data_IF_401072034769
#
_entry.id   IF_401072034769
#
_cell.length_a   1.000
_cell.length_b   1.000
_cell.length_c   1.000
_cell.angle_alpha   90.00
_cell.angle_beta   90.00
_cell.angle_gamma   90.00
#
_symmetry.space_group_name_H-M   'P 1'
#
loop_
_entity.id
_entity.type
_entity.pdbx_description
1 polymer ?
#
# COMPACT_ATOMS: atom_id res chain seq x y z
N UNK A 1 -42.22 6.99 -6.77
CA UNK A 1 -42.20 7.35 -5.50
C UNK A 1 -40.61 6.32 -4.84
N UNK A 2 -40.13 6.77 -4.66
CA UNK A 2 -39.07 6.10 -4.21
C UNK A 2 -38.95 6.12 -2.41
N UNK A 3 -40.02 5.15 -1.56
CA UNK A 3 -40.01 4.74 -0.08
C UNK A 3 -38.85 4.88 0.34
N UNK A 4 -38.41 5.80 1.35
CA UNK A 4 -36.84 5.50 2.65
C UNK A 4 -37.43 5.29 3.22
N UNK A 5 -36.93 3.79 3.19
CA UNK A 5 -37.02 2.67 4.42
C UNK A 5 -35.96 3.12 5.85
N UNK A 6 -36.03 3.95 6.75
CA UNK A 6 -34.73 4.20 7.58
C UNK A 6 -34.82 3.03 8.52
N UNK A 7 -33.32 2.61 7.93
CA UNK A 7 -33.30 1.47 8.81
C UNK A 7 -33.51 1.99 10.61
N UNK A 8 -34.05 0.71 10.67
CA UNK A 8 -35.03 0.52 12.04
C UNK A 8 -33.23 0.84 13.61
N UNK A 9 -33.16 1.51 13.97
CA UNK A 9 -31.81 1.59 15.19
C UNK A 9 -32.31 0.14 15.96
N UNK A 10 -31.87 -1.42 15.86
CA UNK A 10 -31.51 -1.63 16.69
C UNK A 10 -30.33 -0.87 17.76
N UNK A 11 -30.92 -1.27 18.84
CA UNK A 11 -29.85 -0.90 20.46
C UNK A 11 -30.19 -2.34 20.97
N UNK A 12 -28.88 -2.79 21.10
CA UNK A 12 -28.48 -3.71 22.00
C UNK A 12 -27.66 -3.38 23.06
N UNK A 13 -28.29 -3.71 24.22
CA UNK A 13 -27.96 -3.03 25.55
C UNK A 13 -26.83 -4.23 26.01
N UNK A 14 -25.34 -3.94 26.20
CA UNK A 14 -24.67 -4.60 26.62
C UNK A 14 -24.45 -3.97 27.99
N UNK A 15 -23.89 -5.04 28.91
CA UNK A 15 -24.18 -5.30 30.19
C UNK A 15 -22.54 -4.61 30.43
N UNK A 16 -22.25 -4.00 31.36
CA UNK A 16 -21.08 -3.08 32.23
C UNK A 16 -20.09 -4.13 32.16
N UNK A 17 -20.43 -5.44 33.07
CA UNK A 17 -19.67 -6.49 32.53
C UNK A 17 -19.22 -7.22 31.72
N UNK A 18 -19.94 -6.95 30.65
CA UNK A 18 -19.81 -7.63 28.93
C UNK A 18 -18.82 -6.61 28.69
N UNK A 19 -19.14 -5.52 28.87
CA UNK A 19 -17.98 -4.43 28.35
C UNK A 19 -16.57 -4.62 28.86
N UNK A 20 -16.78 -4.73 30.31
CA UNK A 20 -15.35 -4.92 30.35
C UNK A 20 -14.47 -6.76 29.79
N UNK A 21 -14.76 -7.21 29.20
CA UNK A 21 -14.28 -8.18 28.45
C UNK A 21 -13.73 -7.92 27.19
N UNK A 22 -14.01 -6.42 27.01
CA UNK A 22 -13.54 -6.43 25.77
C UNK A 22 -12.81 -5.09 26.21
N UNK A 23 -11.45 -6.00 26.29
CA UNK A 23 -10.50 -5.28 26.35
C UNK A 23 -9.93 -4.55 24.95
N UNK A 24 -9.29 -3.19 25.36
CA UNK A 24 -8.55 -2.13 24.02
C UNK A 24 -7.66 -2.98 23.20
N UNK A 25 -7.04 -3.37 24.54
CA UNK A 25 -5.76 -4.18 24.27
C UNK A 25 -5.55 -5.43 23.23
N UNK A 26 -6.46 -6.19 22.93
CA UNK A 26 -7.42 -7.28 22.67
C UNK A 26 -8.32 -6.87 21.10
N UNK A 27 -7.92 -5.49 20.86
CA UNK A 27 -9.05 -5.26 19.57
C UNK A 27 -7.96 -5.08 18.16
N UNK A 28 -8.87 -5.78 17.12
CA UNK A 28 -8.11 -5.94 15.70
C UNK A 28 -7.07 -4.47 15.47
N UNK A 29 -8.12 -3.81 15.79
CA UNK A 29 -7.37 -2.25 15.65
C UNK A 29 -6.32 -1.54 16.39
N UNK A 30 -6.29 -2.27 17.84
CA UNK A 30 -5.12 -1.85 18.54
C UNK A 30 -4.05 -2.32 18.29
N UNK A 31 -3.49 -1.27 18.18
CA UNK A 31 -1.51 -1.17 17.86
C UNK A 31 -0.24 -1.00 19.44
N UNK A 32 0.23 -1.80 19.62
CA UNK A 32 1.10 -1.67 20.75
C UNK A 32 2.08 -0.59 20.50
N UNK A 33 2.65 0.83 21.32
CA UNK A 33 3.06 1.80 21.14
C UNK A 33 4.90 1.42 19.78
N UNK A 34 5.43 0.06 20.31
CA UNK A 34 5.93 -0.75 19.39
C UNK A 34 5.87 -0.69 17.93
N UNK A 35 4.34 -1.67 17.57
CA UNK A 35 4.02 -1.25 16.52
C UNK A 35 4.02 -0.10 15.63
N UNK A 36 3.71 0.80 16.44
CA UNK A 36 2.83 2.28 15.94
C UNK A 36 4.01 2.90 15.88
N UNK A 37 5.47 3.04 16.36
CA UNK A 37 6.85 3.39 15.86
C UNK A 37 7.18 2.58 15.11
N UNK A 38 6.85 1.18 14.47
CA UNK A 38 7.58 0.58 13.32
C UNK A 38 6.70 1.01 12.11
N UNK A 39 5.49 1.07 12.19
CA UNK A 39 4.20 1.42 11.50
C UNK A 39 5.06 2.93 10.82
N UNK A 40 5.26 3.99 11.62
CA UNK A 40 6.15 4.72 11.39
C UNK A 40 7.14 5.51 10.93
N UNK A 41 8.40 4.56 11.35
CA UNK A 41 9.37 4.26 10.60
C UNK A 41 9.22 3.81 9.21
N UNK A 42 8.33 2.76 9.12
CA UNK A 42 8.29 1.97 7.81
C UNK A 42 7.07 3.46 6.82
N UNK A 43 6.64 4.16 7.15
CA UNK A 43 5.88 5.59 6.35
C UNK A 43 6.63 6.08 6.14
N UNK A 44 7.96 6.61 7.06
CA UNK A 44 8.51 7.60 6.70
C UNK A 44 10.43 6.82 5.58
N UNK A 45 10.55 5.58 5.86
CA UNK A 45 11.14 5.00 4.68
C UNK A 45 10.42 5.06 3.40
N UNK A 46 9.50 4.60 3.45
CA UNK A 46 8.31 4.53 2.13
C UNK A 46 8.14 6.11 1.60
N UNK A 47 7.97 6.86 2.15
CA UNK A 47 7.84 8.24 1.42
C UNK A 47 9.19 9.09 1.07
N UNK A 48 10.20 7.93 1.95
CA UNK A 48 11.61 8.65 1.35
C UNK A 48 12.10 8.09 0.25
N UNK A 49 11.61 6.68 0.17
CA UNK A 49 11.83 5.71 -1.78
C UNK A 49 10.90 6.77 -2.83
N UNK A 50 9.33 7.20 -2.47
CA UNK A 50 8.84 7.70 -3.12
C UNK A 50 9.45 8.98 -4.00
N UNK A 51 10.15 9.62 -2.77
CA UNK A 51 10.71 11.26 -3.09
C UNK A 51 12.32 11.08 -4.37
N UNK A 52 12.31 9.90 -3.70
CA UNK A 52 13.88 9.47 -4.54
C UNK A 52 13.24 8.80 -5.67
N UNK A 53 12.54 7.68 -6.37
CA UNK A 53 11.72 7.57 -6.94
C UNK A 53 11.04 8.42 -8.04
N UNK A 54 10.60 9.24 -7.66
CA UNK A 54 9.89 10.78 -8.52
C UNK A 54 10.85 11.48 -9.28
N UNK A 55 12.19 11.41 -8.39
CA UNK A 55 13.55 12.44 -8.81
C UNK A 55 13.76 11.84 -9.95
N UNK A 56 13.82 10.74 -9.72
CA UNK A 56 14.65 9.39 -10.98
C UNK A 56 14.03 9.57 -12.14
N UNK A 57 12.76 9.48 -11.76
CA UNK A 57 11.43 9.51 -13.45
C UNK A 57 11.33 10.59 -13.81
N UNK A 58 11.89 11.89 -13.21
CA UNK A 58 11.68 13.05 -13.25
C UNK A 58 13.16 13.03 -14.38
N UNK A 59 14.27 12.63 -14.04
CA UNK A 59 15.83 12.26 -14.69
C UNK A 59 16.30 11.73 -15.89
N UNK A 60 15.58 10.74 -15.83
CA UNK A 60 15.91 9.70 -16.80
C UNK A 60 14.72 9.52 -17.65
N UNK A 61 13.56 9.37 -17.38
CA UNK A 61 12.51 9.19 -18.14
C UNK A 61 11.82 10.30 -19.07
N UNK A 62 11.36 9.70 -20.39
CA UNK A 62 10.97 10.43 -20.99
C UNK A 62 9.63 10.68 -20.66
N UNK A 63 8.85 11.95 -21.09
CA UNK A 63 7.01 12.50 -20.67
C UNK A 63 6.41 11.25 -20.86
N UNK A 64 6.60 10.70 -22.16
CA UNK A 64 5.84 9.46 -22.47
C UNK A 64 5.75 8.40 -21.62
N UNK A 65 7.09 7.84 -21.19
CA UNK A 65 7.82 6.68 -20.76
C UNK A 65 7.15 6.79 -18.66
N UNK A 66 7.47 8.10 -18.56
CA UNK A 66 6.69 8.82 -17.13
C UNK A 66 4.85 8.71 -17.11
N UNK A 67 4.41 8.56 -18.02
CA UNK A 67 3.14 8.75 -18.29
C UNK A 67 2.25 7.59 -18.40
N UNK A 68 3.02 6.68 -18.92
CA UNK A 68 2.84 5.88 -18.46
C UNK A 68 2.89 4.42 -17.72
N UNK A 69 4.24 4.62 -17.11
CA UNK A 69 4.62 4.09 -15.60
C UNK A 69 3.11 4.94 -14.73
N UNK A 70 2.77 6.17 -14.76
CA UNK A 70 1.94 6.48 -13.70
C UNK A 70 0.50 6.20 -13.75
N UNK A 71 -0.05 6.43 -14.96
CA UNK A 71 -1.04 5.17 -15.08
C UNK A 71 -0.77 3.93 -15.02
N UNK A 72 -0.55 3.30 -14.84
CA UNK A 72 -0.50 1.76 -14.48
C UNK A 72 0.04 1.47 -12.97
N UNK A 73 1.34 2.46 -12.29
CA UNK A 73 1.15 1.82 -10.99
C UNK A 73 0.86 2.83 -10.16
N UNK A 74 0.05 4.25 -10.55
CA UNK A 74 -0.54 4.93 -9.50
C UNK A 74 -1.88 5.04 -9.87
N UNK A 75 -2.31 4.77 -11.37
CA UNK A 75 -3.50 4.66 -11.07
C UNK A 75 -4.19 3.25 -11.42
N UNK A 76 -3.76 2.49 -11.36
CA UNK A 76 -3.79 1.17 -11.07
C UNK A 76 -4.74 0.12 -12.33
N UNK A 77 -4.23 0.94 -13.51
CA UNK A 77 -4.86 0.94 -14.97
C UNK A 77 -4.08 -0.25 -15.42
N UNK A 78 -4.77 -1.13 -16.33
CA UNK A 78 -4.21 -1.66 -16.95
C UNK A 78 -3.83 -1.58 -18.38
N UNK A 79 -2.49 -2.09 -19.60
CA UNK A 79 -2.15 -2.01 -20.75
C UNK A 79 -3.10 -1.16 -21.44
N UNK A 80 -4.00 -1.88 -21.77
CA UNK A 80 -5.71 -1.72 -22.49
C UNK A 80 -5.99 0.06 -22.28
N UNK A 81 -6.36 -0.03 -21.10
CA UNK A 81 -6.99 1.40 -20.71
C UNK A 81 -5.76 2.54 -20.69
N UNK A 82 -4.51 2.10 -19.91
CA UNK A 82 -3.28 3.04 -20.42
C UNK A 82 -3.06 3.30 -21.98
N UNK A 83 -3.07 2.48 -22.99
CA UNK A 83 -3.04 2.88 -24.45
C UNK A 83 -4.43 3.68 -24.73
N UNK A 84 -5.13 3.24 -24.44
CA UNK A 84 -6.53 4.19 -25.06
C UNK A 84 -6.02 5.55 -24.36
N UNK A 85 -6.08 5.83 -23.06
CA UNK A 85 -6.00 7.29 -22.57
C UNK A 85 -4.54 7.85 -23.48
N UNK A 86 -3.34 7.22 -23.59
CA UNK A 86 -2.34 7.90 -24.10
C UNK A 86 -2.78 7.84 -26.29
N UNK A 87 -3.63 7.34 -26.36
CA UNK A 87 -3.64 6.91 -27.81
C UNK A 87 -2.68 5.94 -28.72
N UNK A 88 -2.07 5.12 -27.61
CA UNK A 88 -1.37 4.57 -28.36
C UNK A 88 -1.45 2.79 -28.42
N UNK A 89 -0.66 1.97 -29.02
CA UNK A 89 -1.04 1.21 -29.03
C UNK A 89 -0.83 0.15 -28.09
N UNK A 90 -1.21 -0.94 -27.08
CA UNK A 90 -1.16 -1.37 -26.20
C UNK A 90 0.11 -2.34 -26.20
N UNK A 91 0.79 -2.29 -27.25
CA UNK A 91 2.55 -3.14 -26.85
C UNK A 91 3.41 -2.40 -27.03
N UNK A 92 3.02 -1.04 -27.13
CA UNK A 92 3.88 0.47 -27.46
C UNK A 92 4.20 0.48 -25.40
N UNK A 93 3.26 0.50 -25.13
CA UNK A 93 2.77 1.05 -23.71
C UNK A 93 3.63 0.04 -22.86
N UNK A 94 3.35 -1.66 -23.17
CA UNK A 94 3.69 -2.09 -22.64
C UNK A 94 6.12 -2.69 -22.68
N UNK A 95 6.25 -1.84 -23.59
CA UNK A 95 7.72 -1.93 -24.08
C UNK A 95 8.23 -0.16 -23.69
N UNK A 96 7.00 0.43 -23.66
CA UNK A 96 7.81 1.65 -22.72
C UNK A 96 7.61 1.40 -21.05
N UNK A 97 6.40 0.58 -20.30
CA UNK A 97 6.83 0.43 -19.24
C UNK A 97 7.99 -0.06 -19.21
N UNK A 98 8.36 -0.96 -19.55
CA UNK A 98 9.41 -2.38 -19.49
C UNK A 98 10.81 -1.22 -19.70
N UNK A 99 10.99 -0.59 -20.81
CA UNK A 99 12.36 0.66 -20.73
C UNK A 99 12.24 1.44 -19.38
N UNK A 100 11.23 2.38 -19.14
CA UNK A 100 11.14 2.86 -17.98
C UNK A 100 11.91 2.45 -16.68
N UNK A 101 11.09 0.66 -16.53
CA UNK A 101 11.34 0.01 -15.63
C UNK A 101 13.06 -0.48 -15.40
N UNK A 102 13.65 -0.65 -16.74
CA UNK A 102 15.11 -0.98 -16.83
C UNK A 102 16.00 0.29 -16.13
N UNK A 103 15.31 1.04 -16.70
CA UNK A 103 16.18 2.61 -16.55
C UNK A 103 16.11 3.22 -15.02
N UNK A 104 14.96 3.16 -14.07
CA UNK A 104 14.80 2.40 -12.87
C UNK A 104 15.70 1.81 -11.86
N UNK A 105 15.63 0.53 -12.34
CA UNK A 105 16.59 -0.47 -12.12
C UNK A 105 17.72 0.04 -12.24
N UNK A 106 18.49 0.39 -13.31
CA UNK A 106 19.84 0.88 -13.39
C UNK A 106 20.38 2.44 -12.12
N UNK A 107 19.10 3.24 -12.12
CA UNK A 107 19.34 4.14 -11.39
C UNK A 107 19.24 4.08 -9.64
N UNK A 108 18.78 2.69 -9.65
CA UNK A 108 18.97 2.12 -8.28
C UNK A 108 20.59 1.32 -7.86
N UNK A 109 20.78 0.54 -8.79
CA UNK A 109 21.84 0.23 -8.89
C UNK A 109 22.97 1.52 -8.99
N UNK A 110 22.92 2.25 -9.65
CA UNK A 110 24.34 3.34 -9.43
C UNK A 110 24.15 4.28 -8.21
N UNK A 111 22.44 4.53 -7.54
CA UNK A 111 22.56 5.73 -6.61
C UNK A 111 21.44 5.02 -5.71
N UNK A 112 21.92 3.85 -4.60
CA UNK A 112 20.48 3.32 -4.16
C UNK A 112 19.65 3.99 -3.13
N UNK A 113 18.22 4.41 -3.20
CA UNK A 113 17.35 5.18 -2.12
C UNK A 113 17.84 4.58 -0.83
N UNK A 114 18.26 6.03 0.14
CA UNK A 114 18.59 6.19 1.60
C UNK A 114 17.81 4.99 2.56
N UNK A 115 16.68 5.06 2.08
CA UNK A 115 15.57 4.03 2.63
C UNK A 115 15.45 2.27 1.93
N UNK A 116 16.36 2.14 1.48
CA UNK A 116 16.01 0.59 0.66
C UNK A 116 16.28 -0.48 1.73
N UNK A 117 16.85 -0.02 3.20
CA UNK A 117 16.77 -1.25 4.30
C UNK A 117 15.71 -1.30 5.17
N UNK A 118 15.12 0.30 5.06
CA UNK A 118 13.16 -0.06 5.18
C UNK A 118 12.34 -0.55 5.18
N UNK A 119 12.73 -0.89 4.19
CA UNK A 119 11.71 -1.53 2.79
C UNK A 119 11.48 -3.11 3.10
N UNK A 120 13.06 -4.09 3.34
CA UNK A 120 12.83 -4.90 3.64
C UNK A 120 12.04 -5.49 4.56
N UNK A 121 11.73 -4.58 6.07
CA UNK A 121 11.55 -5.01 7.61
C UNK A 121 9.81 -5.79 6.92
N UNK A 122 9.40 -5.23 5.88
CA UNK A 122 7.47 -5.21 5.95
C UNK A 122 7.63 -6.90 5.48
N UNK A 123 8.32 -7.39 4.12
CA UNK A 123 8.62 -8.81 3.75
C UNK A 123 7.94 -9.86 5.07
N UNK A 124 8.96 -9.51 6.34
CA UNK A 124 9.30 -10.56 7.05
C UNK A 124 8.41 -10.27 8.47
N UNK A 125 6.89 -9.35 8.34
CA UNK A 125 6.54 -9.53 9.13
C UNK A 125 5.45 -11.18 9.27
N UNK A 126 6.60 -11.48 10.71
CA UNK A 126 5.64 -12.73 11.29
C UNK A 126 3.80 -12.17 10.99
N UNK A 127 3.40 -13.19 10.41
CA UNK A 127 1.67 -13.19 10.56
C UNK A 127 1.75 -13.89 12.27
N UNK A 128 1.07 -13.03 13.09
CA UNK A 128 1.00 -12.83 14.44
C UNK A 128 0.95 -14.92 14.86
N UNK A 129 2.03 -15.36 15.31
CA UNK A 129 1.92 -16.28 16.40
C UNK A 129 0.98 -16.03 17.32
N UNK A 130 -0.56 -16.71 17.05
CA UNK A 130 -1.54 -16.27 18.44
C UNK A 130 -2.67 -17.44 17.85
N UNK A 131 -2.65 -18.56 17.42
CA UNK A 131 -3.66 -19.36 17.49
C UNK A 131 -2.78 -20.78 18.07
N UNK A 132 -2.16 -20.73 19.28
CA UNK A 132 -1.97 -21.63 20.04
C UNK A 132 -2.52 -21.05 21.71
N UNK A 133 -3.33 -21.78 21.95
CA UNK A 133 -3.99 -22.19 23.14
C UNK A 133 -5.00 -21.23 23.88
N UNK A 134 -6.11 -21.84 23.08
CA UNK A 134 -7.21 -22.76 24.60
C UNK A 134 -8.07 -23.37 24.59
N UNK A 135 -7.96 -24.67 24.88
CA UNK A 135 -8.82 -25.30 25.65
C UNK A 135 -10.08 -25.64 24.74
N UNK A 136 -11.03 -26.54 24.21
CA UNK A 136 -11.47 -27.53 24.05
C UNK A 136 -11.53 -28.80 25.27
N UNK A 137 -12.84 -28.47 26.48
CA UNK A 137 -13.02 -29.55 27.21
C UNK A 137 -13.34 -31.03 27.07
#
# INVERSE_FOLDING_TARGET
MVSRNRPRRVMVPLSPEIMKGFDTTRSLWYETQEEIEAGLAWREGKAALLRWLRRQMRRRLTLRERRCLELYFFKNMNYREVAAVTGTNPSSVLRGVQRAMRKLRQAAAESPPRSRHVLRCRAERPARAGDDEDSCN
#
